data_IF_558620970132
#
_entry.id   IF_558620970132
#
_cell.length_a   1.000
_cell.length_b   1.000
_cell.length_c   1.000
_cell.angle_alpha   90.00
_cell.angle_beta   90.00
_cell.angle_gamma   90.00
#
_symmetry.space_group_name_H-M   'P 1'
#
loop_
_entity.id
_entity.type
_entity.pdbx_description
1 polymer ?
#
# COMPACT_ATOMS: atom_id res chain seq x y z
N UNK A 1 4.56 -11.57 -22.67
CA UNK A 1 5.04 -10.32 -23.36
C UNK A 1 6.07 -9.42 -23.03
N UNK A 2 6.12 -8.42 -23.53
CA UNK A 2 6.78 -7.48 -23.90
C UNK A 2 6.24 -6.13 -23.29
N UNK A 3 6.72 -5.88 -22.04
CA UNK A 3 6.66 -4.54 -21.39
C UNK A 3 7.00 -3.43 -22.31
N UNK A 4 6.45 -3.10 -22.37
CA UNK A 4 6.55 -1.67 -23.38
C UNK A 4 5.90 -0.21 -22.57
N UNK A 5 5.11 -0.16 -22.08
CA UNK A 5 4.24 0.76 -21.51
C UNK A 5 3.89 0.23 -20.41
N UNK A 6 4.63 1.29 -18.91
CA UNK A 6 4.45 1.28 -17.61
C UNK A 6 3.50 2.70 -17.30
N UNK A 7 1.99 2.12 -16.29
CA UNK A 7 1.49 3.49 -15.82
C UNK A 7 2.06 3.13 -14.42
N UNK A 8 2.74 4.55 -14.04
CA UNK A 8 3.21 4.67 -12.58
C UNK A 8 1.73 5.48 -11.62
N UNK A 9 1.26 4.66 -10.83
CA UNK A 9 0.01 4.28 -10.10
C UNK A 9 0.45 5.23 -8.86
N UNK A 10 0.41 6.51 -8.43
CA UNK A 10 0.75 7.57 -7.43
C UNK A 10 -0.56 8.46 -6.84
N UNK A 11 0.26 9.18 -5.66
CA UNK A 11 -0.62 10.49 -5.39
C UNK A 11 -1.64 9.62 -4.34
N UNK A 12 -3.05 9.87 -5.11
CA UNK A 12 -4.19 8.73 -3.65
C UNK A 12 -4.96 9.35 -2.93
N UNK A 13 -5.82 9.19 -2.36
CA UNK A 13 -6.29 10.41 -0.98
C UNK A 13 -6.22 9.71 0.31
N UNK A 14 -4.76 9.02 0.26
CA UNK A 14 -4.40 8.93 1.80
C UNK A 14 -3.81 10.44 2.67
N UNK A 15 -3.32 10.16 3.14
CA UNK A 15 -2.72 11.43 4.38
C UNK A 15 -1.30 11.23 4.09
N UNK A 16 -0.48 10.28 3.38
CA UNK A 16 0.82 9.76 2.86
C UNK A 16 1.27 10.76 1.22
N UNK A 17 -0.17 11.37 0.25
CA UNK A 17 -0.28 11.55 -0.61
C UNK A 17 1.24 12.59 -1.13
N UNK A 18 1.90 13.03 -0.37
CA UNK A 18 2.78 13.79 -0.55
C UNK A 18 3.96 13.08 -0.86
N UNK A 19 4.08 11.99 -0.34
CA UNK A 19 5.17 10.91 0.15
C UNK A 19 5.06 10.05 -1.24
N UNK A 20 4.15 9.61 -1.86
CA UNK A 20 3.48 8.76 -3.16
C UNK A 20 3.63 9.91 -4.70
N UNK A 21 3.37 11.13 -4.58
CA UNK A 21 3.86 11.99 -5.25
C UNK A 21 5.54 12.12 -5.80
N UNK A 22 5.96 12.14 -4.40
CA UNK A 22 7.36 12.28 -4.56
C UNK A 22 8.00 10.99 -5.02
N UNK A 23 7.60 9.82 -4.41
CA UNK A 23 8.09 8.33 -5.10
C UNK A 23 7.66 8.30 -6.86
N UNK A 24 6.51 8.32 -6.85
CA UNK A 24 6.15 8.36 -8.27
C UNK A 24 6.76 8.98 -9.08
N UNK A 25 7.06 10.07 -8.85
CA UNK A 25 7.97 11.05 -9.89
C UNK A 25 9.36 10.76 -10.17
N UNK A 26 9.70 10.08 -9.05
CA UNK A 26 11.10 9.58 -8.64
C UNK A 26 11.09 8.27 -9.47
N UNK A 27 10.43 7.29 -9.50
CA UNK A 27 10.00 6.11 -10.34
C UNK A 27 9.81 6.18 -11.75
N UNK A 28 9.14 7.37 -12.09
CA UNK A 28 8.36 7.57 -13.57
C UNK A 28 9.87 8.17 -14.39
N UNK A 29 10.73 9.10 -13.47
CA UNK A 29 12.09 9.60 -14.29
C UNK A 29 13.21 7.99 -14.00
N UNK A 30 13.00 7.72 -13.39
CA UNK A 30 14.14 6.76 -13.37
C UNK A 30 13.92 5.42 -14.70
N UNK A 31 12.31 5.08 -14.99
CA UNK A 31 11.67 3.99 -16.13
C UNK A 31 11.75 4.99 -17.28
N UNK A 32 11.92 6.51 -17.24
CA UNK A 32 12.14 6.79 -18.50
C UNK A 32 13.17 6.88 -19.08
N UNK A 33 14.53 7.22 -18.00
CA UNK A 33 15.93 6.58 -18.33
C UNK A 33 16.23 5.62 -18.79
N UNK A 34 15.80 4.71 -18.36
CA UNK A 34 15.73 2.80 -18.97
C UNK A 34 14.83 3.12 -20.36
N UNK A 35 14.34 3.96 -21.19
CA UNK A 35 13.80 3.86 -22.27
C UNK A 35 12.21 3.37 -22.49
N UNK A 36 11.38 3.08 -20.86
CA UNK A 36 10.53 2.66 -20.98
C UNK A 36 9.36 3.79 -21.71
N UNK A 37 8.09 3.55 -22.48
CA UNK A 37 7.10 4.64 -22.49
C UNK A 37 6.39 4.73 -20.94
N UNK A 38 6.75 5.66 -20.25
CA UNK A 38 5.81 6.03 -19.10
C UNK A 38 4.74 6.95 -18.76
N UNK A 39 3.67 6.49 -17.99
CA UNK A 39 2.37 6.92 -18.01
C UNK A 39 2.08 7.29 -16.34
N UNK A 40 2.16 8.60 -16.09
CA UNK A 40 1.63 9.10 -14.73
C UNK A 40 0.46 8.83 -14.43
N UNK A 41 -0.32 8.16 -13.35
CA UNK A 41 -2.07 8.03 -13.35
C UNK A 41 -2.45 8.69 -11.84
N UNK A 42 -2.16 9.56 -11.61
CA UNK A 42 -2.84 10.42 -9.71
C UNK A 42 -3.99 9.49 -9.23
N UNK A 43 -4.20 8.18 -9.03
CA UNK A 43 -5.68 7.89 -8.30
C UNK A 43 -6.28 8.61 -7.42
N UNK A 44 -5.69 9.80 -6.74
CA UNK A 44 -6.48 10.70 -6.33
C UNK A 44 -7.97 11.54 -7.01
N UNK A 45 -7.40 11.56 -8.25
CA UNK A 45 -8.39 12.43 -9.36
C UNK A 45 -9.60 11.65 -9.82
N UNK A 46 -9.94 12.61 -9.95
CA UNK A 46 -12.17 12.07 -10.15
C UNK A 46 -11.80 11.60 -11.76
N UNK A 47 -10.92 11.64 -12.90
CA UNK A 47 -10.66 10.97 -13.75
C UNK A 47 -9.98 9.78 -14.06
N UNK A 48 -9.43 9.39 -13.06
CA UNK A 48 -8.71 8.24 -12.53
C UNK A 48 -9.04 7.12 -13.41
N UNK A 49 -10.05 6.65 -13.15
CA UNK A 49 -10.54 4.92 -14.12
C UNK A 49 -10.22 5.56 -15.35
N UNK A 50 -10.97 6.52 -15.70
CA UNK A 50 -11.27 6.63 -17.35
C UNK A 50 -8.89 7.14 -18.22
N UNK A 51 -8.44 7.59 -16.88
CA UNK A 51 -7.23 8.04 -17.60
C UNK A 51 -6.26 6.52 -17.53
N UNK A 52 -6.77 5.89 -15.92
CA UNK A 52 -5.80 4.17 -15.98
C UNK A 52 -6.03 3.75 -17.73
N UNK A 53 -7.70 3.52 -17.98
CA UNK A 53 -8.02 2.30 -19.07
C UNK A 53 -7.76 3.00 -20.16
N UNK A 54 -7.59 4.17 -20.58
CA UNK A 54 -7.48 5.50 -22.16
C UNK A 54 -5.74 4.97 -22.16
N UNK A 55 -5.00 4.86 -20.83
CA UNK A 55 -3.79 4.88 -21.21
C UNK A 55 -3.02 3.41 -22.34
N UNK A 56 -4.05 2.38 -21.52
CA UNK A 56 -3.67 1.16 -22.60
C UNK A 56 -2.02 0.74 -22.30
N UNK A 57 -2.01 0.47 -20.30
CA UNK A 57 -0.70 -0.05 -20.09
C UNK A 57 -0.18 -1.30 -20.34
N UNK A 58 0.64 -1.78 -19.89
CA UNK A 58 0.82 -3.10 -20.10
C UNK A 58 1.37 -3.40 -19.10
N UNK A 59 1.51 -2.65 -18.32
CA UNK A 59 2.37 -3.06 -16.34
C UNK A 59 1.76 -1.56 -15.70
N UNK A 60 1.22 -2.42 -14.71
CA UNK A 60 1.07 -0.93 -13.58
C UNK A 60 2.27 -0.88 -12.25
N UNK A 61 2.83 0.07 -12.04
CA UNK A 61 3.95 0.41 -11.04
C UNK A 61 3.29 0.85 -9.88
N UNK A 62 2.55 0.45 -8.79
CA UNK A 62 1.99 1.07 -7.77
C UNK A 62 3.22 2.19 -7.17
N UNK A 63 3.02 3.37 -6.65
CA UNK A 63 3.71 3.99 -5.55
C UNK A 63 3.06 4.63 -4.82
N UNK A 64 1.56 4.36 -4.41
CA UNK A 64 0.96 4.49 -3.41
C UNK A 64 1.18 4.37 -2.23
N UNK A 65 0.66 5.08 -1.21
CA UNK A 65 1.30 5.01 0.35
C UNK A 65 0.20 5.12 1.00
N UNK A 66 -0.23 4.26 1.97
CA UNK A 66 -1.01 4.08 3.05
C UNK A 66 -2.45 3.48 2.36
N UNK A 67 -3.58 3.87 3.27
CA UNK A 67 -4.63 3.24 2.82
C UNK A 67 -5.52 3.44 1.47
N UNK A 68 -6.09 2.56 0.68
CA UNK A 68 -5.50 2.20 -0.93
C UNK A 68 -4.57 2.25 -1.73
N UNK A 69 -3.76 1.96 -1.43
CA UNK A 69 -2.49 1.41 -2.04
C UNK A 69 -1.91 0.60 -1.23
N UNK A 70 -1.81 0.35 -0.04
CA UNK A 70 -0.85 -0.88 0.61
C UNK A 70 -1.86 -1.95 1.42
N UNK A 71 -3.33 -1.82 0.94
CA UNK A 71 -4.08 -2.61 1.45
C UNK A 71 -4.91 -3.56 0.51
N UNK A 72 -4.42 -3.88 -0.47
CA UNK A 72 -5.05 -4.63 -1.53
C UNK A 72 -5.72 -4.03 -2.35
N UNK A 73 -6.43 -2.86 -1.81
CA UNK A 73 -7.30 -2.41 -3.02
C UNK A 73 -6.94 -1.89 -4.45
N UNK A 74 -6.01 -1.01 -4.35
CA UNK A 74 -5.78 -1.09 -6.42
C UNK A 74 -4.93 -2.12 -6.61
N UNK A 75 -4.69 -3.16 -6.23
CA UNK A 75 -4.48 -4.63 -6.57
C UNK A 75 -5.53 -5.17 -6.95
N UNK A 76 -6.58 -5.62 -6.27
CA UNK A 76 -8.00 -5.84 -6.30
C UNK A 76 -8.57 -4.76 -7.24
N UNK A 77 -8.10 -3.87 -7.67
CA UNK A 77 -8.78 -3.05 -8.85
C UNK A 77 -7.92 -3.91 -10.11
N UNK A 78 -6.57 -3.36 -10.13
CA UNK A 78 -5.74 -3.92 -11.32
C UNK A 78 -6.37 -5.34 -11.84
N UNK A 79 -6.28 -6.66 -11.21
CA UNK A 79 -6.33 -8.01 -11.07
C UNK A 79 -8.17 -7.44 -11.69
N UNK A 80 -9.10 -7.30 -11.37
CA UNK A 80 -10.45 -7.22 -11.58
C UNK A 80 -10.22 -6.56 -13.50
N UNK A 81 -9.14 -5.35 -13.58
CA UNK A 81 -8.95 -5.12 -15.05
C UNK A 81 -7.60 -5.95 -15.77
N UNK A 82 -7.02 -6.77 -15.01
CA UNK A 82 -6.57 -8.16 -16.16
C UNK A 82 -5.08 -7.49 -15.95
N UNK A 83 -4.52 -6.30 -15.52
CA UNK A 83 -3.48 -5.28 -15.66
C UNK A 83 -2.59 -6.29 -14.40
N UNK A 84 -1.34 -6.13 -14.81
CA UNK A 84 -0.30 -6.88 -13.98
C UNK A 84 0.53 -5.46 -13.42
N UNK A 85 1.17 -6.10 -12.32
CA UNK A 85 1.29 -4.60 -11.67
C UNK A 85 2.28 -5.71 -10.53
N UNK A 86 3.21 -4.03 -10.06
CA UNK A 86 4.59 -4.49 -9.29
C UNK A 86 3.88 -4.67 -7.18
N UNK A 87 4.71 -5.57 -6.82
CA UNK A 87 4.39 -5.73 -5.19
C UNK A 87 3.50 -6.86 -5.14
N UNK A 88 3.48 -7.18 -3.60
CA UNK A 88 1.93 -8.19 -3.65
C UNK A 88 0.82 -8.23 -3.43
N UNK A 89 0.41 -9.42 -3.78
CA UNK A 89 -1.13 -9.21 -4.50
C UNK A 89 -2.40 -8.87 -3.15
N UNK A 90 -3.75 -8.66 -4.01
CA UNK A 90 -4.35 -8.19 -2.90
C UNK A 90 -4.24 -9.01 -0.99
N UNK A 91 -4.19 -10.47 -1.13
CA UNK A 91 -4.36 -10.96 0.38
C UNK A 91 -2.87 -10.88 1.24
N UNK A 92 -2.31 -10.71 0.24
CA UNK A 92 -0.42 -10.21 0.98
C UNK A 92 -0.75 -9.06 1.88
N UNK A 93 -1.47 -7.70 0.65
CA UNK A 93 -0.85 -6.44 0.73
C UNK A 93 -2.09 -6.58 2.19
N UNK A 94 -3.26 -6.75 2.19
CA UNK A 94 -4.70 -6.70 2.75
C UNK A 94 -3.78 -7.54 4.90
N UNK A 95 -3.29 -8.51 4.58
CA UNK A 95 -3.01 -8.72 5.81
C UNK A 95 -1.54 -7.77 6.12
N UNK A 96 -0.58 -7.66 5.41
CA UNK A 96 0.57 -6.92 5.89
C UNK A 96 0.18 -5.37 6.47
N UNK A 97 -0.91 -4.90 5.86
CA UNK A 97 -1.75 -3.31 6.21
C UNK A 97 -2.09 -3.71 7.25
N UNK A 98 -2.65 -4.95 7.76
CA UNK A 98 -3.34 -4.69 9.10
C UNK A 98 -2.46 -5.59 10.32
N UNK A 99 -1.97 -4.85 11.06
CA UNK A 99 -0.82 -5.46 12.35
C UNK A 99 -1.67 -6.68 13.38
N UNK A 100 -2.89 -6.79 13.26
CA UNK A 100 -3.62 -7.55 14.42
C UNK A 100 -3.31 -8.73 13.61
N UNK A 101 -3.78 -8.81 12.26
CA UNK A 101 -4.11 -10.44 11.59
C UNK A 101 -2.84 -10.71 11.63
N UNK A 102 -1.94 -9.77 11.03
CA UNK A 102 -0.07 -10.10 10.86
C UNK A 102 0.18 -10.48 11.63
N UNK A 103 0.14 -10.50 12.96
CA UNK A 103 0.40 -10.99 14.16
C UNK A 103 0.22 -11.89 14.16
N UNK A 104 -1.38 -12.63 14.46
CA UNK A 104 -2.12 -13.76 14.40
C UNK A 104 -1.70 -14.89 13.62
N UNK A 105 -1.19 -14.15 12.43
CA UNK A 105 -0.58 -15.30 11.25
C UNK A 105 1.16 -15.31 11.95
N UNK A 106 1.84 -14.76 11.87
CA UNK A 106 3.20 -14.83 12.59
C UNK A 106 3.12 -15.77 13.93
N UNK A 107 2.46 -15.27 14.34
CA UNK A 107 2.06 -16.30 15.89
C UNK A 107 1.41 -18.03 15.61
N UNK A 108 0.65 -17.88 14.73
CA UNK A 108 0.19 -19.34 13.94
C UNK A 108 1.55 -20.11 12.96
N UNK A 109 1.96 -19.04 12.49
CA UNK A 109 3.48 -20.34 12.17
C UNK A 109 4.32 -20.33 12.57
N UNK A 110 4.46 -19.87 13.89
CA UNK A 110 5.72 -19.70 15.11
C UNK A 110 6.93 -18.78 14.81
N UNK A 111 6.45 -18.28 13.74
CA UNK A 111 7.39 -16.67 13.59
C UNK A 111 7.70 -15.35 14.72
N UNK A 112 8.46 -15.29 15.04
CA UNK A 112 8.72 -14.48 16.58
C UNK A 112 8.02 -12.95 16.17
N UNK A 113 7.41 -12.63 17.47
CA UNK A 113 6.95 -11.31 16.96
C UNK A 113 6.42 -10.45 18.68
N UNK A 114 6.52 -9.29 19.05
CA UNK A 114 6.65 -8.75 20.19
C UNK A 114 5.38 -8.87 20.58
N UNK A 115 5.45 -9.53 22.35
CA UNK A 115 3.97 -9.53 22.98
C UNK A 115 2.93 -8.12 22.81
N UNK A 116 1.58 -8.37 22.39
CA UNK A 116 0.98 -7.72 22.18
C UNK A 116 -0.31 -7.67 22.69
N UNK A 117 -1.29 -6.52 22.28
CA UNK A 117 -2.79 -6.59 23.24
C UNK A 117 -3.54 -5.24 22.05
N UNK A 118 -4.75 -5.75 21.84
CA UNK A 118 -6.34 -4.72 20.87
C UNK A 118 -6.22 -3.61 22.22
N UNK A 119 -6.38 -2.67 21.74
CA UNK A 119 -7.33 -1.04 22.73
C UNK A 119 -8.11 -0.81 21.93
N UNK A 120 -8.91 -0.74 22.04
CA UNK A 120 -10.14 -0.07 21.28
C UNK A 120 -11.22 1.39 22.08
N UNK A 121 -10.70 1.19 23.06
CA UNK A 121 -10.31 2.51 24.34
C UNK A 121 -10.07 2.73 24.84
N UNK A 122 -9.24 4.03 25.73
CA UNK A 122 -8.63 4.49 26.72
C UNK A 122 -9.20 3.95 27.72
N UNK A 123 -10.53 3.48 27.98
CA UNK A 123 -10.99 3.25 28.96
C UNK A 123 -11.29 1.41 29.08
N UNK A 124 -10.48 0.80 28.20
CA UNK A 124 -10.12 -0.43 28.21
C UNK A 124 -8.50 -0.77 28.17
N UNK A 125 -7.77 0.18 28.75
CA UNK A 125 -6.57 0.11 28.97
C UNK A 125 -6.33 -0.42 30.48
N UNK A 126 -5.47 -1.85 30.02
CA UNK A 126 -5.68 -2.88 31.84
C UNK A 126 -4.61 -2.16 32.64
N UNK A 127 -4.98 -2.39 34.26
CA UNK A 127 -4.28 -1.47 35.03
C UNK A 127 -3.24 -2.14 35.24
N UNK A 128 -2.46 -3.70 34.42
CA UNK A 128 -1.44 -4.00 34.36
C UNK A 128 -0.78 -3.93 32.80
N UNK A 129 -0.67 -2.67 32.72
CA UNK A 129 0.15 -1.95 31.50
C UNK A 129 1.35 -3.13 31.45
N UNK A 130 1.95 -3.73 30.57
CA UNK A 130 3.43 -4.23 30.08
C UNK A 130 4.43 -3.51 30.56
N UNK A 131 5.18 -3.92 31.36
CA UNK A 131 6.44 -3.52 32.35
C UNK A 131 7.37 -2.16 30.91
N UNK A 132 7.23 -0.92 31.28
CA UNK A 132 7.56 -0.06 30.57
C UNK A 132 9.05 -0.49 29.76
N UNK A 133 9.27 0.29 29.20
CA UNK A 133 8.34 0.69 27.87
C UNK A 133 7.58 -0.20 27.13
N UNK A 134 6.69 0.89 26.28
CA UNK A 134 5.61 0.08 25.79
C UNK A 134 5.65 1.17 24.50
N UNK A 135 5.29 0.51 23.13
CA UNK A 135 4.71 1.23 22.10
C UNK A 135 3.28 0.91 21.63
N UNK A 136 2.68 2.07 21.21
CA UNK A 136 1.78 2.37 21.30
C UNK A 136 1.76 2.62 19.14
N UNK A 137 0.24 2.06 18.74
CA UNK A 137 0.25 2.17 17.46
C UNK A 137 -0.93 2.21 16.64
N UNK A 138 -1.11 2.67 15.72
CA UNK A 138 -2.55 2.10 14.37
C UNK A 138 -2.14 0.88 14.11
N UNK A 139 -3.76 -0.09 14.08
CA UNK A 139 -3.64 -1.03 13.51
C UNK A 139 -3.75 -0.99 11.71
N UNK A 140 -3.94 -0.23 11.45
CA UNK A 140 -4.26 -0.27 9.83
C UNK A 140 -3.46 0.84 9.24
N UNK A 141 -2.61 1.37 9.62
CA UNK A 141 -1.53 2.94 9.25
C UNK A 141 -0.52 2.42 9.01
N UNK A 142 0.13 3.61 7.68
CA UNK A 142 2.02 3.26 8.17
C UNK A 142 2.85 4.49 8.59
N UNK A 143 3.88 4.86 7.97
CA UNK A 143 4.23 6.09 8.37
C UNK A 143 4.51 6.98 9.84
N UNK A 144 4.62 5.99 10.97
CA UNK A 144 4.45 6.39 12.18
C UNK A 144 3.57 7.32 12.61
N UNK A 145 2.53 7.24 12.37
CA UNK A 145 1.11 8.26 12.40
C UNK A 145 0.93 7.89 13.90
#
# INVERSE_FOLDING_TARGET
>A
MKIKKIGVIYGGKSSEREISLKTGSAIASALKKEKFSVVLIDSGKKDFIKKLLSAKIDFAFIALHGPFGEDGTMQGLLEIFGIPYSGSGVLASALAMNKIYSKKIFESENIPTPKWQIITSVSRLPSTVYRLPVVIKPSKQGSAI
#
